data_IF_782974288277
#
_entry.id   IF_782974288277
#
_cell.length_a   1.000
_cell.length_b   1.000
_cell.length_c   1.000
_cell.angle_alpha   90.00
_cell.angle_beta   90.00
_cell.angle_gamma   90.00
#
_symmetry.space_group_name_H-M   'P 1'
#
loop_
_entity.id
_entity.type
_entity.pdbx_description
1 polymer ?
#
# COMPACT_ATOMS: atom_id res chain seq x y z
N UNK A 1 9.41 -77.23 -30.68
CA UNK A 1 10.06 -76.40 -31.24
C UNK A 1 10.51 -74.72 -30.25
N UNK A 2 11.86 -74.43 -30.09
CA UNK A 2 12.20 -73.50 -29.27
C UNK A 2 11.35 -72.06 -30.08
N UNK A 3 10.80 -71.62 -29.32
CA UNK A 3 10.21 -69.98 -29.94
C UNK A 3 10.97 -69.35 -30.06
N UNK A 4 10.60 -67.52 -30.74
CA UNK A 4 11.60 -67.00 -31.51
C UNK A 4 12.54 -66.13 -30.37
N UNK A 5 11.33 -66.21 -29.11
CA UNK A 5 12.56 -65.43 -28.11
C UNK A 5 13.75 -66.14 -27.58
N UNK A 6 14.05 -67.37 -27.16
CA UNK A 6 14.57 -68.44 -26.90
C UNK A 6 16.19 -68.32 -27.52
N UNK A 7 15.88 -68.05 -29.13
CA UNK A 7 16.60 -68.43 -29.93
C UNK A 7 16.97 -66.27 -29.89
N UNK A 8 16.42 -65.67 -29.92
CA UNK A 8 17.26 -64.60 -28.98
C UNK A 8 18.19 -64.71 -28.18
N UNK A 9 17.35 -65.17 -27.01
CA UNK A 9 18.40 -65.02 -25.91
C UNK A 9 19.60 -66.02 -25.65
N UNK A 10 19.37 -67.63 -26.69
CA UNK A 10 20.32 -67.74 -26.60
C UNK A 10 21.85 -67.17 -27.77
N UNK A 11 21.13 -66.61 -28.80
CA UNK A 11 22.00 -65.78 -29.26
C UNK A 11 22.92 -64.91 -28.52
N UNK A 12 21.80 -64.00 -28.19
CA UNK A 12 22.24 -62.64 -27.27
C UNK A 12 23.40 -63.42 -26.10
N UNK A 13 23.04 -64.18 -25.55
CA UNK A 13 24.06 -64.85 -24.44
C UNK A 13 25.00 -65.26 -24.95
N UNK A 14 25.35 -66.20 -26.24
CA UNK A 14 26.91 -66.25 -27.17
C UNK A 14 27.80 -65.53 -27.14
N UNK A 15 26.82 -64.49 -27.89
CA UNK A 15 27.15 -62.89 -28.27
C UNK A 15 28.08 -62.19 -27.03
N UNK A 16 27.67 -62.68 -25.87
CA UNK A 16 28.42 -61.98 -24.60
C UNK A 16 29.28 -62.81 -24.32
N UNK A 17 29.15 -63.74 -23.97
CA UNK A 17 30.69 -65.04 -24.07
C UNK A 17 31.91 -64.51 -24.78
N UNK A 18 31.27 -63.92 -26.39
CA UNK A 18 32.75 -63.65 -27.00
C UNK A 18 32.82 -62.59 -26.72
N UNK A 19 32.62 -61.53 -26.14
CA UNK A 19 32.42 -60.19 -26.07
C UNK A 19 33.59 -60.43 -24.36
N UNK A 20 32.66 -60.75 -23.94
CA UNK A 20 33.54 -60.98 -22.36
C UNK A 20 34.97 -61.66 -22.57
N UNK A 21 34.81 -62.71 -23.53
CA UNK A 21 36.59 -63.26 -23.56
C UNK A 21 37.67 -62.58 -24.32
N UNK A 22 37.02 -61.54 -24.86
CA UNK A 22 37.74 -60.87 -25.80
C UNK A 22 38.13 -59.69 -24.99
N UNK A 23 37.25 -58.91 -24.28
CA UNK A 23 37.23 -57.34 -23.53
C UNK A 23 38.05 -57.87 -22.07
N UNK A 24 37.42 -58.93 -21.47
CA UNK A 24 37.51 -59.12 -19.83
C UNK A 24 38.60 -60.43 -19.76
N UNK A 25 39.04 -61.05 -20.87
CA UNK A 25 39.79 -62.05 -21.17
C UNK A 25 39.08 -63.72 -19.98
N UNK A 26 37.81 -63.10 -19.54
CA UNK A 26 37.44 -64.02 -19.11
C UNK A 26 36.15 -65.54 -20.45
N UNK A 27 36.56 -66.52 -20.07
CA UNK A 27 35.61 -67.42 -21.41
C UNK A 27 34.26 -68.04 -20.38
N UNK A 28 34.12 -67.69 -19.29
CA UNK A 28 33.07 -68.23 -18.51
C UNK A 28 32.82 -67.12 -17.63
N UNK A 29 31.67 -66.12 -17.84
CA UNK A 29 31.52 -65.19 -16.51
C UNK A 29 30.23 -65.18 -15.88
N UNK A 30 30.97 -65.38 -14.59
CA UNK A 30 29.48 -66.08 -13.95
C UNK A 30 28.49 -64.47 -14.01
N UNK A 31 28.91 -63.31 -14.35
CA UNK A 31 27.40 -62.05 -14.22
C UNK A 31 28.92 -61.88 -15.65
N UNK A 32 27.76 -60.86 -16.82
CA UNK A 32 28.09 -60.06 -17.62
C UNK A 32 28.88 -58.89 -17.28
N UNK A 33 30.22 -58.96 -17.96
CA UNK A 33 31.22 -57.65 -17.95
C UNK A 33 30.72 -56.16 -17.43
N UNK A 34 29.99 -55.74 -18.33
CA UNK A 34 29.35 -54.80 -18.43
C UNK A 34 27.84 -54.27 -17.43
N UNK A 35 27.38 -55.26 -17.12
CA UNK A 35 25.96 -55.55 -16.36
C UNK A 35 25.76 -54.08 -15.67
N UNK A 36 26.91 -54.20 -14.78
CA UNK A 36 26.90 -52.37 -13.71
C UNK A 36 26.99 -51.17 -15.03
N UNK A 37 27.56 -51.32 -15.32
CA UNK A 37 28.10 -50.02 -16.44
C UNK A 37 27.26 -49.79 -17.43
N UNK A 38 26.34 -50.64 -17.51
CA UNK A 38 24.96 -50.75 -18.31
C UNK A 38 23.97 -50.24 -17.57
N UNK A 39 23.88 -50.58 -16.28
CA UNK A 39 22.95 -50.60 -15.58
C UNK A 39 23.16 -49.11 -14.96
N UNK A 40 24.53 -48.48 -14.92
CA UNK A 40 23.97 -47.10 -14.22
C UNK A 40 24.36 -46.28 -15.37
N UNK A 41 24.16 -46.78 -16.67
CA UNK A 41 24.20 -45.51 -17.96
C UNK A 41 22.26 -45.57 -18.05
N UNK A 42 22.08 -46.54 -17.78
CA UNK A 42 20.43 -46.45 -18.01
C UNK A 42 19.87 -45.93 -17.14
N UNK A 43 20.16 -45.61 -15.84
CA UNK A 43 20.16 -45.30 -14.80
C UNK A 43 20.07 -43.33 -14.98
N UNK A 44 21.48 -43.17 -15.70
CA UNK A 44 21.83 -41.93 -15.56
C UNK A 44 20.67 -41.13 -16.49
N UNK A 45 20.34 -41.77 -17.82
CA UNK A 45 19.57 -41.64 -18.74
C UNK A 45 18.21 -41.72 -18.53
N UNK A 46 17.33 -42.40 -17.41
CA UNK A 46 16.24 -42.04 -16.66
C UNK A 46 16.26 -41.14 -15.67
N UNK A 47 17.60 -40.49 -14.97
CA UNK A 47 17.68 -39.44 -14.34
C UNK A 47 17.80 -38.01 -15.23
N UNK A 48 18.47 -38.08 -16.53
CA UNK A 48 18.37 -36.99 -16.98
C UNK A 48 17.25 -36.59 -17.79
N UNK A 49 16.41 -37.67 -18.02
CA UNK A 49 14.94 -37.66 -18.79
C UNK A 49 14.09 -37.18 -17.38
N UNK A 50 14.21 -37.34 -16.50
CA UNK A 50 13.28 -36.98 -15.34
C UNK A 50 13.80 -35.52 -15.32
N UNK A 51 14.65 -35.14 -15.25
CA UNK A 51 15.43 -33.72 -14.84
C UNK A 51 14.97 -32.78 -15.73
N UNK A 52 15.24 -33.25 -17.47
CA UNK A 52 14.24 -32.77 -18.18
C UNK A 52 13.29 -32.43 -18.47
N UNK A 53 12.14 -33.80 -18.23
CA UNK A 53 10.81 -33.41 -18.03
C UNK A 53 10.91 -32.32 -16.79
N UNK A 54 11.09 -32.82 -15.32
CA UNK A 54 11.14 -31.88 -14.72
C UNK A 54 11.26 -29.99 -14.82
N UNK A 55 12.49 -30.07 -15.63
CA UNK A 55 12.46 -28.17 -16.02
C UNK A 55 11.51 -27.96 -16.91
N UNK A 56 11.12 -29.03 -18.19
CA UNK A 56 9.69 -28.63 -18.97
C UNK A 56 8.82 -28.36 -18.42
N UNK A 57 8.01 -28.98 -17.66
CA UNK A 57 7.10 -28.72 -16.60
C UNK A 57 6.92 -27.45 -16.12
N UNK A 58 8.22 -27.21 -15.02
CA UNK A 58 8.43 -26.22 -14.47
C UNK A 58 8.14 -24.90 -15.59
N UNK A 59 8.79 -24.86 -16.64
CA UNK A 59 8.70 -23.93 -17.41
C UNK A 59 7.42 -23.49 -18.36
N UNK A 60 6.42 -24.94 -18.38
CA UNK A 60 4.64 -24.33 -18.53
C UNK A 60 4.31 -23.99 -17.24
N UNK A 61 4.79 -24.36 -16.18
CA UNK A 61 3.79 -23.74 -14.89
C UNK A 61 3.91 -22.04 -14.70
N UNK A 62 5.44 -21.86 -15.19
CA UNK A 62 5.94 -20.40 -15.26
C UNK A 62 5.72 -19.88 -16.68
N UNK A 63 5.05 -19.60 -17.29
CA UNK A 63 4.65 -19.04 -18.40
C UNK A 63 5.85 -17.84 -18.17
N UNK A 64 6.97 -17.30 -19.35
CA UNK A 64 7.43 -16.35 -18.90
C UNK A 64 7.17 -14.83 -19.73
N UNK A 65 7.42 -14.33 -19.41
CA UNK A 65 6.81 -12.73 -19.70
C UNK A 65 6.15 -12.90 -21.03
N UNK A 66 4.73 -13.13 -21.12
CA UNK A 66 4.49 -12.79 -22.78
C UNK A 66 3.49 -11.63 -23.28
N UNK A 67 3.36 -11.03 -22.18
CA UNK A 67 2.85 -9.89 -21.87
C UNK A 67 3.22 -8.88 -22.83
N UNK A 68 2.53 -7.93 -23.99
CA UNK A 68 3.03 -6.80 -24.48
C UNK A 68 3.10 -5.73 -23.46
N UNK A 69 4.53 -5.80 -23.12
CA UNK A 69 4.69 -4.63 -22.03
C UNK A 69 4.57 -2.96 -23.34
N UNK A 70 4.43 -3.40 -24.25
CA UNK A 70 4.57 -1.98 -25.09
C UNK A 70 3.20 -1.41 -25.34
N UNK A 71 1.97 -2.12 -24.02
CA UNK A 71 0.71 -1.86 -24.14
C UNK A 71 0.68 -0.18 -23.82
N UNK A 72 -0.38 0.68 -24.56
CA UNK A 72 -0.62 1.91 -24.02
C UNK A 72 -1.07 1.93 -22.46
N UNK A 73 -1.35 1.29 -21.76
CA UNK A 73 -2.02 1.12 -20.69
C UNK A 73 -1.44 0.49 -19.47
N UNK A 74 -0.01 -0.56 -19.77
CA UNK A 74 0.75 -0.84 -18.99
C UNK A 74 1.61 0.09 -18.21
N UNK A 75 1.40 -0.34 -16.55
CA UNK A 75 2.33 0.40 -15.96
C UNK A 75 3.64 -0.94 -15.77
N UNK A 76 4.73 -0.22 -16.63
CA UNK A 76 5.97 -1.70 -16.59
C UNK A 76 6.69 -1.35 -15.38
N UNK A 77 6.84 -2.38 -14.75
CA UNK A 77 7.56 -2.46 -13.61
C UNK A 77 9.08 -3.13 -13.81
N UNK A 78 10.44 -2.92 -13.80
CA UNK A 78 11.22 -3.90 -14.01
C UNK A 78 11.86 -4.74 -12.87
N UNK A 79 11.75 -6.04 -13.12
CA UNK A 79 11.92 -7.01 -12.10
C UNK A 79 13.03 -7.05 -11.28
N UNK A 80 14.65 -6.15 -11.89
CA UNK A 80 16.02 -5.89 -11.40
C UNK A 80 15.58 -4.99 -9.98
N UNK A 81 14.74 -3.66 -10.30
CA UNK A 81 15.61 -2.50 -10.01
C UNK A 81 14.12 -2.15 -9.20
N UNK A 82 12.78 -2.49 -9.65
CA UNK A 82 11.72 -1.63 -9.05
C UNK A 82 11.37 -0.57 -9.67
N UNK A 83 12.15 -0.17 -10.74
CA UNK A 83 12.29 0.63 -11.54
C UNK A 83 10.81 1.24 -12.56
N UNK A 84 9.76 2.33 -12.12
CA UNK A 84 8.67 2.29 -12.95
C UNK A 84 8.88 2.73 -14.48
N UNK A 85 8.06 2.40 -15.46
CA UNK A 85 8.10 3.23 -16.52
C UNK A 85 6.39 2.92 -17.37
N UNK A 86 6.64 3.98 -18.40
CA UNK A 86 5.41 3.90 -19.10
C UNK A 86 6.10 3.97 -20.67
N UNK A 87 5.15 3.06 -21.40
CA UNK A 87 5.44 3.28 -22.97
C UNK A 87 4.72 3.93 -23.78
N UNK A 88 4.95 5.17 -24.19
CA UNK A 88 4.48 6.14 -24.93
C UNK A 88 5.20 6.22 -26.47
N UNK A 89 4.41 5.64 -27.43
CA UNK A 89 5.29 5.43 -28.62
C UNK A 89 6.03 6.55 -29.44
N UNK A 90 7.44 6.23 -29.77
CA UNK A 90 8.30 5.11 -29.77
C UNK A 90 8.75 4.60 -28.39
N UNK A 91 9.01 5.88 -27.33
CA UNK A 91 9.98 5.92 -26.08
C UNK A 91 9.13 4.83 -24.92
N UNK A 92 10.15 4.12 -24.03
CA UNK A 92 10.08 4.13 -22.74
C UNK A 92 10.49 5.32 -21.58
N UNK A 93 9.15 5.72 -21.20
CA UNK A 93 9.69 7.32 -19.82
C UNK A 93 9.52 6.16 -18.54
N UNK A 94 11.09 6.73 -17.79
CA UNK A 94 11.13 6.47 -16.24
C UNK A 94 9.84 7.43 -15.90
N UNK A 95 9.27 6.87 -14.87
CA UNK A 95 8.44 7.55 -14.19
C UNK A 95 8.52 7.64 -12.73
N UNK A 96 8.54 8.77 -12.10
CA UNK A 96 9.16 8.73 -10.36
C UNK A 96 8.64 8.33 -9.56
N UNK A 97 6.80 7.45 -9.54
CA UNK A 97 5.83 7.04 -8.54
C UNK A 97 4.76 6.65 -9.24
N UNK A 98 4.39 5.33 -8.90
CA UNK A 98 2.92 4.96 -9.18
C UNK A 98 1.42 6.47 -9.12
N UNK A 99 1.66 6.99 -8.67
CA UNK A 99 0.62 7.71 -8.76
C UNK A 99 0.82 8.54 -10.36
N UNK A 100 1.66 9.08 -10.66
CA UNK A 100 2.03 9.66 -12.17
C UNK A 100 1.66 8.69 -13.24
N UNK A 101 2.50 7.62 -12.87
CA UNK A 101 2.27 6.62 -13.64
C UNK A 101 1.11 5.79 -13.99
N UNK A 102 -0.14 5.82 -13.17
CA UNK A 102 -1.17 5.38 -13.75
C UNK A 102 -1.98 6.65 -14.29
N UNK A 103 -1.94 8.18 -13.68
CA UNK A 103 -2.04 9.66 -14.32
C UNK A 103 -1.98 9.50 -15.88
N UNK A 104 -0.45 8.89 -16.48
CA UNK A 104 0.03 9.12 -17.72
C UNK A 104 -0.43 8.11 -18.45
N UNK A 105 -0.63 7.08 -18.02
CA UNK A 105 -1.67 6.18 -18.62
C UNK A 105 -2.91 6.76 -18.64
N UNK A 106 -3.54 7.12 -18.26
CA UNK A 106 -5.17 8.14 -18.26
C UNK A 106 -6.54 6.76 -18.65
N UNK A 107 -6.00 5.57 -18.04
CA UNK A 107 -6.66 4.34 -18.10
C UNK A 107 -7.05 3.62 -17.02
N UNK A 108 -8.80 3.71 -16.86
CA UNK A 108 -8.71 3.10 -15.27
C UNK A 108 -8.63 1.70 -15.27
N UNK A 109 -8.83 0.85 -16.73
CA UNK A 109 -8.08 -0.83 -16.94
C UNK A 109 -6.61 -0.99 -16.67
N UNK A 110 -5.96 0.16 -16.68
CA UNK A 110 -4.56 -0.02 -16.55
C UNK A 110 -3.88 -0.78 -15.69
N UNK A 111 -2.73 -1.84 -16.03
CA UNK A 111 -2.78 -2.87 -15.58
C UNK A 111 -1.09 -3.06 -15.21
N UNK A 112 -0.67 -3.61 -14.31
CA UNK A 112 1.17 -3.91 -13.71
C UNK A 112 1.73 -4.76 -15.09
N UNK A 113 2.65 -5.10 -15.63
CA UNK A 113 3.56 -5.74 -16.11
C UNK A 113 4.72 -5.97 -15.37
N UNK A 114 5.17 -6.73 -15.32
CA UNK A 114 6.75 -6.92 -14.47
C UNK A 114 7.36 -7.52 -15.75
N UNK A 115 8.59 -6.43 -16.11
CA UNK A 115 9.59 -6.91 -16.96
C UNK A 115 11.06 -7.07 -17.22
N UNK A 116 12.09 -8.14 -17.56
CA UNK A 116 12.99 -7.82 -17.07
C UNK A 116 13.96 -6.85 -17.57
N UNK A 117 15.18 -6.16 -17.06
CA UNK A 117 15.98 -5.13 -17.49
C UNK A 117 15.97 -5.41 -19.17
N UNK A 118 16.52 -6.93 -19.71
CA UNK A 118 17.12 -7.27 -20.49
C UNK A 118 16.19 -6.87 -21.81
N UNK A 119 14.76 -7.14 -21.98
CA UNK A 119 13.91 -6.67 -22.44
C UNK A 119 13.69 -5.07 -22.79
N UNK A 120 13.55 -4.11 -21.49
CA UNK A 120 13.14 -2.96 -21.73
C UNK A 120 14.67 -1.95 -22.66
N UNK A 121 15.66 -3.16 -22.74
CA UNK A 121 16.59 -2.35 -23.45
C UNK A 121 16.50 -2.07 -24.94
N UNK A 122 15.54 -2.76 -25.55
CA UNK A 122 15.23 -2.71 -26.71
C UNK A 122 14.44 -1.76 -27.52
N UNK A 123 13.63 -0.59 -26.30
CA UNK A 123 13.00 0.74 -26.22
C UNK A 123 13.72 1.85 -25.99
N UNK A 124 13.89 2.81 -27.39
CA UNK A 124 14.57 4.32 -27.09
C UNK A 124 13.91 4.84 -25.45
N UNK A 125 14.63 5.56 -25.02
CA UNK A 125 14.57 6.11 -23.47
C UNK A 125 14.28 7.59 -23.76
N UNK A 126 12.86 7.86 -23.13
CA UNK A 126 12.23 8.83 -23.09
C UNK A 126 12.97 9.70 -21.83
N UNK A 127 12.63 10.92 -21.59
CA UNK A 127 12.63 11.89 -20.49
C UNK A 127 11.60 11.19 -19.64
N UNK A 128 12.78 11.48 -18.14
CA UNK A 128 12.43 11.32 -16.85
C UNK A 128 10.49 11.55 -16.56
N UNK A 129 9.28 11.73 -16.42
CA UNK A 129 8.05 11.99 -16.53
C UNK A 129 7.96 11.93 -14.70
N UNK A 130 6.85 12.61 -14.32
CA UNK A 130 5.91 12.48 -13.17
C UNK A 130 5.73 13.81 -12.19
N UNK A 131 5.23 13.63 -10.67
CA UNK A 131 5.03 14.77 -10.22
C UNK A 131 5.78 14.34 -9.14
N UNK A 132 7.08 15.25 -9.18
CA UNK A 132 7.80 14.93 -7.18
C UNK A 132 7.14 15.06 -6.19
N UNK A 133 7.57 14.44 -4.96
CA UNK A 133 6.28 14.04 -4.51
C UNK A 133 5.18 13.94 -4.42
N UNK A 134 4.89 13.00 -5.50
CA UNK A 134 3.23 12.33 -5.26
C UNK A 134 3.54 10.86 -4.75
N UNK A 135 2.82 10.03 -4.37
CA UNK A 135 2.84 8.98 -3.80
C UNK A 135 3.60 8.13 -4.68
N UNK A 136 4.38 7.57 -3.64
CA UNK A 136 5.27 6.17 -4.41
C UNK A 136 4.43 5.01 -5.13
N UNK A 137 3.57 4.46 -3.39
CA UNK A 137 2.35 3.53 -3.90
C UNK A 137 1.33 4.41 -3.58
N UNK A 138 0.40 3.65 -4.12
CA UNK A 138 -0.91 3.94 -4.02
C UNK A 138 -1.82 3.09 -2.77
N UNK A 139 -2.67 3.91 -1.67
CA UNK A 139 -3.40 2.75 -1.24
C UNK A 139 -4.13 2.18 -2.19
N UNK A 140 -4.82 0.82 -2.05
CA UNK A 140 -5.49 -0.26 -2.66
C UNK A 140 -7.32 0.51 -2.15
N UNK A 141 -7.80 -0.19 -3.10
CA UNK A 141 -9.04 0.39 -2.75
C UNK A 141 -9.59 -0.22 -1.31
N UNK A 142 -9.49 -1.32 -1.03
CA UNK A 142 -10.15 -1.89 0.36
C UNK A 142 -9.41 -1.61 1.30
N UNK A 143 -8.19 -0.48 1.39
CA UNK A 143 -7.68 -0.05 2.59
C UNK A 143 -7.94 1.60 2.73
N UNK A 144 -8.96 1.84 1.44
CA UNK A 144 -9.36 3.49 1.85
C UNK A 144 -10.46 3.30 3.11
N UNK A 145 -10.03 4.02 4.07
CA UNK A 145 -11.06 4.12 5.00
C UNK A 145 -12.09 5.08 5.01
N UNK A 146 -13.23 4.59 5.53
CA UNK A 146 -14.73 5.42 5.71
C UNK A 146 -14.97 6.07 6.82
N UNK A 147 -14.19 5.67 7.73
CA UNK A 147 -14.86 6.17 8.89
C UNK A 147 -14.63 6.99 9.62
N UNK A 148 -15.49 7.81 10.36
CA UNK A 148 -14.93 9.32 10.66
C UNK A 148 -13.60 9.30 11.15
N UNK A 149 -12.87 10.56 10.89
CA UNK A 149 -11.74 10.95 11.72
C UNK A 149 -11.90 10.93 12.89
N UNK A 150 -10.77 10.76 13.63
CA UNK A 150 -10.86 10.95 15.44
C UNK A 150 -9.50 11.71 15.27
N UNK A 151 -10.09 12.95 15.88
CA UNK A 151 -8.80 13.89 16.70
C UNK A 151 -8.78 13.91 18.30
N UNK A 152 -7.55 13.29 18.89
CA UNK A 152 -7.36 13.56 20.12
C UNK A 152 -6.28 14.95 20.68
N UNK A 153 -6.64 15.30 21.75
CA UNK A 153 -6.10 16.51 21.99
C UNK A 153 -4.81 15.96 23.67
N UNK A 154 -4.15 15.98 23.48
CA UNK A 154 -2.79 15.41 24.42
C UNK A 154 -2.54 16.65 25.16
N UNK A 155 -2.00 17.08 26.36
CA UNK A 155 -1.17 18.15 26.71
C UNK A 155 0.00 18.35 25.63
N UNK A 156 0.58 17.68 25.03
CA UNK A 156 1.44 18.09 24.06
C UNK A 156 0.91 18.31 22.50
N UNK A 157 -0.29 18.38 22.20
CA UNK A 157 -0.83 18.98 21.03
C UNK A 157 -1.94 17.37 20.40
N UNK A 158 -1.76 17.78 19.41
CA UNK A 158 -3.27 16.77 18.92
C UNK A 158 -2.81 16.01 18.03
N UNK A 159 -3.60 14.51 18.23
CA UNK A 159 -3.34 13.41 17.10
C UNK A 159 -4.86 13.16 16.30
N UNK A 160 -4.20 13.16 15.43
CA UNK A 160 -5.14 12.78 13.92
C UNK A 160 -5.23 11.44 13.94
N UNK A 161 -6.44 10.84 14.27
CA UNK A 161 -6.26 9.09 13.85
C UNK A 161 -7.16 9.31 12.66
N UNK A 162 -6.78 8.14 11.12
CA UNK A 162 -7.64 8.30 10.40
C UNK A 162 -7.92 6.83 10.03
N UNK A 163 -9.19 6.40 10.07
CA UNK A 163 -9.61 5.17 10.08
C UNK A 163 -9.58 4.27 11.06
N UNK A 164 -8.28 4.39 11.73
CA UNK A 164 -8.01 3.12 13.56
C UNK A 164 -9.05 4.46 14.86
N UNK A 165 -9.87 3.69 15.39
CA UNK A 165 -10.46 4.42 16.78
C UNK A 165 -8.90 3.90 17.71
N UNK A 166 -8.43 4.91 18.66
CA UNK A 166 -7.53 4.62 19.36
C UNK A 166 -7.50 4.26 20.66
N UNK A 167 -9.11 4.61 21.25
CA UNK A 167 -9.69 3.04 22.39
C UNK A 167 -11.03 3.62 22.99
N UNK A 168 -11.47 2.96 24.00
CA UNK A 168 -13.08 3.81 24.61
C UNK A 168 -12.55 4.84 25.55
N UNK A 169 -13.49 5.61 25.46
CA UNK A 169 -13.13 7.13 26.37
C UNK A 169 -14.65 6.55 27.01
N UNK A 170 -15.01 8.00 28.23
CA UNK A 170 -16.21 8.08 28.16
C UNK A 170 -17.28 9.35 27.54
N UNK A 171 -18.10 9.20 26.96
CA UNK A 171 -18.90 10.52 26.40
C UNK A 171 -18.66 11.09 27.31
N UNK A 172 -18.56 12.48 27.21
CA UNK A 172 -18.90 14.15 27.75
C UNK A 172 -20.11 13.80 28.76
N UNK A 173 -21.24 14.09 27.72
CA UNK A 173 -22.69 13.75 27.99
C UNK A 173 -23.43 15.56 28.07
N UNK A 174 -23.97 15.22 29.39
CA UNK A 174 -24.36 16.87 29.69
C UNK A 174 -23.26 17.70 30.45
N UNK A 175 -22.04 17.45 30.36
CA UNK A 175 -21.06 17.58 31.31
C UNK A 175 -20.26 18.71 30.45
N UNK A 176 -19.40 20.00 31.16
CA UNK A 176 -18.69 20.63 30.40
C UNK A 176 -17.46 20.69 30.61
N UNK A 177 -16.48 20.66 29.56
CA UNK A 177 -14.50 21.35 29.53
C UNK A 177 -14.60 22.29 29.28
N UNK A 178 -14.17 23.09 30.61
CA UNK A 178 -13.30 24.33 30.10
C UNK A 178 -11.93 24.39 29.47
N UNK A 179 -11.94 24.95 27.78
CA UNK A 179 -10.45 24.36 27.49
C UNK A 179 -10.11 25.63 27.00
N UNK A 180 -8.21 25.78 26.60
CA UNK A 180 -8.01 26.98 26.46
C UNK A 180 -6.68 26.20 25.32
N UNK A 181 -6.79 26.90 23.48
CA UNK A 181 -5.98 26.55 23.04
C UNK A 181 -4.54 27.41 23.41
N UNK A 182 -3.42 27.44 22.80
CA UNK A 182 -2.49 28.64 21.94
C UNK A 182 -3.23 30.36 21.77
N UNK A 183 -4.08 30.13 21.52
CA UNK A 183 -4.99 31.24 21.12
C UNK A 183 -5.39 32.39 22.21
N UNK A 184 -5.18 31.40 23.57
CA UNK A 184 -5.79 32.11 24.86
C UNK A 184 -7.16 32.54 24.58
N UNK A 185 -7.71 32.11 23.57
CA UNK A 185 -9.60 32.32 23.75
C UNK A 185 -9.63 30.79 24.45
N UNK A 186 -10.74 30.99 25.39
CA UNK A 186 -11.20 30.06 26.22
C UNK A 186 -12.30 30.03 25.76
N UNK A 187 -13.02 28.33 25.75
CA UNK A 187 -13.91 27.71 24.78
C UNK A 187 -14.41 26.68 25.68
N UNK A 188 -16.01 26.67 25.93
CA UNK A 188 -16.58 25.58 27.05
C UNK A 188 -16.79 24.56 25.82
N UNK A 189 -16.49 22.95 25.99
CA UNK A 189 -17.06 21.98 25.13
C UNK A 189 -18.48 21.46 25.86
N UNK A 190 -19.09 21.90 25.64
CA UNK A 190 -20.35 20.82 25.85
C UNK A 190 -21.73 20.75 24.51
N UNK A 191 -22.27 19.53 24.78
CA UNK A 191 -23.35 18.78 24.20
C UNK A 191 -22.46 18.43 22.37
N UNK A 192 -21.23 18.35 22.02
CA UNK A 192 -20.47 18.37 21.46
C UNK A 192 -19.98 19.23 20.26
N UNK A 193 -19.96 20.57 21.13
CA UNK A 193 -20.14 21.59 20.67
C UNK A 193 -18.78 22.49 21.32
N UNK A 194 -17.92 23.52 20.90
CA UNK A 194 -17.14 24.89 21.31
C UNK A 194 -17.92 25.95 21.19
N UNK A 195 -18.18 26.69 22.42
CA UNK A 195 -18.70 27.76 22.41
C UNK A 195 -17.94 28.98 23.66
N UNK A 196 -17.64 30.07 22.15
CA UNK A 196 -16.68 30.91 23.12
C UNK A 196 -17.11 31.24 24.33
N UNK A 197 -16.56 31.16 25.31
CA UNK A 197 -16.67 31.87 26.63
C UNK A 197 -15.64 33.41 27.42
N UNK A 198 -16.81 34.47 26.60
CA UNK A 198 -15.90 35.63 26.76
C UNK A 198 -15.37 35.83 28.31
N UNK A 199 -16.15 35.57 29.38
CA UNK A 199 -15.55 36.33 30.55
C UNK A 199 -15.42 35.08 31.69
N UNK A 200 -14.45 34.03 31.22
CA UNK A 200 -14.46 32.43 31.98
C UNK A 200 -14.16 32.32 33.51
N UNK A 201 -13.49 33.98 34.15
CA UNK A 201 -12.98 34.33 35.49
C UNK A 201 -12.22 33.27 36.27
N UNK A 202 -11.67 33.28 37.46
CA UNK A 202 -11.05 32.30 37.80
C UNK A 202 -10.72 30.70 37.57
N UNK A 203 -11.16 30.05 36.58
CA UNK A 203 -11.67 28.54 36.44
C UNK A 203 -10.61 27.99 36.03
N UNK A 204 -10.25 26.75 36.18
CA UNK A 204 -9.50 25.83 35.79
C UNK A 204 -9.80 25.86 34.03
N UNK A 205 -8.59 25.55 33.73
CA UNK A 205 -9.00 25.47 31.93
C UNK A 205 -7.83 24.09 31.68
N UNK A 206 -8.72 23.20 30.81
CA UNK A 206 -7.48 22.50 30.10
C UNK A 206 -7.21 22.75 29.34
N UNK A 207 -5.46 22.74 29.19
CA UNK A 207 -4.97 23.28 27.90
C UNK A 207 -4.96 21.91 26.80
N UNK A 208 -5.39 22.50 25.57
CA UNK A 208 -5.88 21.51 24.54
C UNK A 208 -4.98 21.85 23.09
N UNK A 209 -4.78 20.82 22.49
CA UNK A 209 -4.22 21.00 21.29
C UNK A 209 -4.83 22.26 20.01
N UNK A 210 -4.50 22.60 19.32
CA UNK A 210 -5.24 23.74 17.98
C UNK A 210 -5.87 22.69 17.11
N UNK A 211 -5.27 21.67 16.73
CA UNK A 211 -6.21 20.84 15.67
C UNK A 211 -7.57 20.14 16.42
N UNK A 212 -7.44 19.65 18.08
CA UNK A 212 -8.72 19.02 18.29
C UNK A 212 -9.57 20.71 18.26
N UNK A 213 -9.19 21.75 18.57
CA UNK A 213 -10.45 23.01 18.72
C UNK A 213 -10.92 23.32 17.19
N UNK A 214 -9.83 23.00 16.38
CA UNK A 214 -10.24 22.60 14.66
C UNK A 214 -11.36 21.89 14.21
N UNK A 215 -11.25 20.76 15.28
CA UNK A 215 -12.49 19.60 14.67
C UNK A 215 -13.78 19.32 15.41
N UNK A 216 -13.78 20.37 16.91
CA UNK A 216 -14.75 20.62 17.29
C UNK A 216 -15.90 21.30 16.79
N UNK A 217 -16.81 21.05 15.98
CA UNK A 217 -17.90 22.24 15.81
C UNK A 217 -18.35 23.61 16.44
N UNK A 218 -18.37 24.37 15.71
CA UNK A 218 -18.79 25.62 16.45
C UNK A 218 -20.06 25.63 17.12
N UNK A 219 -20.36 26.28 18.34
CA UNK A 219 -21.92 26.19 18.68
C UNK A 219 -21.87 27.88 18.94
N UNK A 220 -22.73 28.28 19.26
CA UNK A 220 -22.84 30.28 19.74
C UNK A 220 -21.94 30.45 20.67
N UNK A 221 -21.72 31.96 21.21
CA UNK A 221 -21.05 32.07 22.29
C UNK A 221 -21.55 32.49 23.32
N UNK A 222 -21.02 31.56 24.78
CA UNK A 222 -21.70 31.30 25.75
C UNK A 222 -21.83 32.11 26.66
N UNK A 223 -23.27 32.78 26.77
CA UNK A 223 -23.56 33.83 28.00
C UNK A 223 -24.72 33.46 29.12
N UNK A 224 -24.86 31.72 29.28
CA UNK A 224 -25.19 31.07 30.47
C UNK A 224 -24.74 30.55 31.42
N UNK A 225 -25.56 29.83 32.42
CA UNK A 225 -24.91 29.33 33.34
C UNK A 225 -23.98 27.95 33.02
N UNK A 226 -22.64 28.09 33.85
CA UNK A 226 -21.73 26.72 33.12
C UNK A 226 -22.46 25.59 33.78
N UNK A 227 -22.48 24.79 32.94
CA UNK A 227 -22.80 23.21 33.86
C UNK A 227 -21.83 22.81 34.57
N UNK A 228 -22.39 21.47 34.77
CA UNK A 228 -21.38 20.28 35.47
C UNK A 228 -20.16 20.28 34.92
N UNK A 229 -18.58 21.03 35.74
CA UNK A 229 -17.67 21.21 34.73
C UNK A 229 -16.62 19.91 34.96
N UNK A 230 -15.89 19.04 34.39
CA UNK A 230 -14.92 18.02 34.55
C UNK A 230 -13.54 19.20 34.35
N UNK A 231 -13.06 19.26 35.41
CA UNK A 231 -11.74 19.67 35.54
C UNK A 231 -10.48 18.69 35.63
N UNK A 232 -10.53 17.59 35.37
CA UNK A 232 -9.53 16.27 34.64
C UNK A 232 -10.40 15.68 34.00
N UNK A 233 -9.98 15.83 32.63
CA UNK A 233 -10.42 15.00 31.48
C UNK A 233 -9.66 13.67 31.11
N UNK A 234 -8.52 13.08 31.92
CA UNK A 234 -7.98 12.22 31.79
C UNK A 234 -6.73 12.16 30.90
N UNK A 235 -6.13 11.53 30.94
CA UNK A 235 -4.99 11.22 29.59
C UNK A 235 -5.23 12.11 28.04
N UNK A 236 -6.69 11.60 27.54
CA UNK A 236 -6.62 12.55 26.31
C UNK A 236 -8.18 12.78 26.10
N UNK A 237 -8.64 13.73 25.60
CA UNK A 237 -9.67 14.43 24.85
C UNK A 237 -9.81 13.93 23.55
N UNK A 238 -11.13 13.34 22.76
CA UNK A 238 -11.39 12.37 21.47
C UNK A 238 -12.55 12.87 20.81
N UNK A 239 -12.30 13.93 19.88
CA UNK A 239 -13.76 14.37 18.80
C UNK A 239 -13.55 13.06 17.67
N UNK A 240 -15.04 12.11 17.91
CA UNK A 240 -15.38 12.04 15.96
C UNK A 240 -16.65 12.58 16.39
N UNK A 241 -17.49 11.77 16.35
CA UNK A 241 -19.17 12.13 16.43
C UNK A 241 -19.73 12.87 17.64
N UNK A 242 -18.94 12.46 18.42
CA UNK A 242 -18.99 12.70 20.31
C UNK A 242 -17.76 13.44 20.73
N UNK A 243 -17.40 13.99 21.99
CA UNK A 243 -16.41 14.49 22.69
C UNK A 243 -16.44 13.34 23.73
N UNK A 244 -15.21 12.36 23.47
CA UNK A 244 -15.24 11.61 24.44
C UNK A 244 -13.86 12.29 25.41
N UNK A 245 -13.37 11.79 26.82
CA UNK A 245 -12.72 11.83 27.65
C UNK A 245 -12.13 10.28 28.11
N UNK A 246 -11.17 10.81 29.08
CA UNK A 246 -10.20 9.82 29.50
C UNK A 246 -9.88 8.39 28.40
N UNK A 247 -9.47 8.94 27.16
CA UNK A 247 -9.35 8.03 26.05
C UNK A 247 -7.83 7.68 26.54
N UNK A 248 -7.60 6.14 26.45
CA UNK A 248 -6.46 5.43 26.30
C UNK A 248 -5.71 5.51 24.38
N UNK A 249 -4.79 6.61 24.52
CA UNK A 249 -4.04 6.39 23.07
C UNK A 249 -3.11 5.22 23.10
N UNK A 250 -3.10 4.79 21.67
CA UNK A 250 -2.05 3.89 21.88
C UNK A 250 -0.77 4.53 21.19
N UNK A 251 0.27 3.68 21.42
CA UNK A 251 1.80 4.43 21.09
C UNK A 251 1.48 4.77 19.45
N UNK A 252 2.00 6.40 19.21
CA UNK A 252 1.64 6.96 17.64
C UNK A 252 3.07 6.59 16.86
N UNK A 253 3.74 5.95 17.65
CA UNK A 253 5.39 5.64 17.07
C UNK A 253 5.09 5.18 15.66
N UNK A 254 5.32 6.25 14.77
CA UNK A 254 4.99 6.11 13.27
C UNK A 254 3.94 6.97 12.91
N UNK A 255 3.21 8.14 13.47
CA UNK A 255 2.46 9.26 13.33
C UNK A 255 3.62 10.21 12.40
N UNK A 256 3.49 10.93 11.63
CA UNK A 256 3.45 11.93 11.31
C UNK A 256 3.38 13.43 11.80
N UNK A 257 4.63 13.82 11.72
CA UNK A 257 4.60 15.52 12.57
C UNK A 257 3.42 16.25 12.05
N UNK A 258 2.69 17.40 11.76
CA UNK A 258 2.79 18.81 10.70
C UNK A 258 2.54 19.78 11.48
N UNK A 259 3.25 20.41 12.62
CA UNK A 259 3.72 21.05 12.87
C UNK A 259 2.75 21.46 14.41
N UNK A 260 3.48 22.85 15.28
CA UNK A 260 2.09 22.86 16.46
C UNK A 260 1.94 22.13 17.59
N UNK A 261 2.70 21.10 17.76
CA UNK A 261 2.95 19.69 18.30
C UNK A 261 1.62 18.24 17.73
N UNK A 262 1.34 18.65 16.26
CA UNK A 262 0.34 17.89 16.04
C UNK A 262 0.50 16.71 15.26
N UNK A 263 0.50 15.53 15.10
CA UNK A 263 0.70 14.59 14.99
C UNK A 263 -0.73 13.74 14.00
N UNK A 264 -0.47 12.92 12.97
CA UNK A 264 -0.99 12.10 11.77
C UNK A 264 -1.30 11.08 11.76
N UNK A 265 -1.81 9.74 12.15
CA UNK A 265 -1.75 8.83 11.92
C UNK A 265 -3.00 7.97 11.16
N UNK A 266 -1.65 7.66 10.23
CA UNK A 266 -2.70 6.84 9.20
C UNK A 266 -2.91 5.17 9.05
N UNK A 267 -2.81 3.81 9.05
CA UNK A 267 -2.42 2.42 9.28
C UNK A 267 -1.31 2.50 8.15
N UNK A 268 -0.24 1.95 7.98
CA UNK A 268 0.35 1.45 6.91
C UNK A 268 -0.29 0.97 5.43
N UNK A 269 -0.07 0.97 4.35
CA UNK A 269 -0.98 1.33 3.40
C UNK A 269 -2.25 1.02 2.99
N UNK A 270 -2.23 2.42 3.93
CA UNK A 270 -4.26 2.82 4.27
C UNK A 270 -4.39 4.43 3.89
N UNK A 271 -5.13 4.70 3.48
CA UNK A 271 -5.32 5.90 3.31
C UNK A 271 -7.03 6.26 3.51
N UNK A 272 -7.24 7.62 3.12
CA UNK A 272 -8.71 7.54 2.92
C UNK A 272 -8.66 8.67 1.53
N UNK A 273 -10.02 8.51 0.99
CA UNK A 273 -10.68 9.62 0.04
C UNK A 273 -11.28 10.39 0.36
N UNK A 274 -11.21 11.56 0.78
CA UNK A 274 -12.19 12.67 1.29
C UNK A 274 -12.38 13.86 0.63
N UNK A 275 -13.81 14.18 0.60
CA UNK A 275 -13.83 15.92 0.04
C UNK A 275 -14.31 16.58 1.28
N UNK A 276 -13.77 17.68 1.31
CA UNK A 276 -14.51 18.98 1.94
C UNK A 276 -15.59 19.42 2.11
N UNK A 277 -16.19 19.87 2.92
CA UNK A 277 -17.48 20.75 2.76
C UNK A 277 -17.10 21.65 2.01
N UNK A 278 -16.53 22.38 1.32
CA UNK A 278 -16.03 23.55 0.11
C UNK A 278 -16.12 22.51 -0.71
N UNK A 279 -16.09 21.01 -1.06
CA UNK A 279 -16.12 20.77 -2.43
C UNK A 279 -14.59 19.77 -2.72
N UNK A 280 -13.40 20.16 -2.34
CA UNK A 280 -12.04 20.01 -2.24
C UNK A 280 -11.73 18.63 -2.01
N UNK A 281 -11.71 17.66 -3.42
CA UNK A 281 -11.55 16.24 -3.11
C UNK A 281 -9.90 16.05 -3.03
N UNK A 282 -9.43 15.26 -2.23
CA UNK A 282 -8.45 14.88 -1.81
C UNK A 282 -7.94 13.21 -1.51
N UNK A 283 -6.60 12.84 -1.74
CA UNK A 283 -6.31 11.31 -1.47
C UNK A 283 -5.91 11.72 -0.12
N UNK A 284 -5.68 10.99 0.80
CA UNK A 284 -4.71 10.65 2.18
C UNK A 284 -3.97 9.54 2.11
N UNK A 285 -2.93 9.52 2.21
CA UNK A 285 -2.03 8.00 2.37
C UNK A 285 -1.82 8.29 3.75
N UNK A 286 -0.92 6.68 3.76
CA UNK A 286 -0.17 6.50 4.83
C UNK A 286 0.75 7.13 5.47
N UNK A 287 1.29 8.00 4.58
CA UNK A 287 2.32 9.21 4.82
C UNK A 287 1.78 10.10 5.55
N UNK A 288 0.33 10.24 5.85
CA UNK A 288 -0.63 11.41 6.32
C UNK A 288 -0.42 12.31 5.85
N UNK A 289 -0.80 12.70 4.12
CA UNK A 289 -0.10 14.08 3.27
C UNK A 289 -1.32 13.84 2.40
N UNK A 290 -1.96 15.21 2.38
CA UNK A 290 -3.33 15.08 1.52
C UNK A 290 -2.75 15.33 0.33
N UNK A 291 -3.19 15.21 -0.80
CA UNK A 291 -2.86 15.01 -2.32
C UNK A 291 -4.02 15.55 -2.78
N UNK A 292 -4.52 17.08 -3.32
CA UNK A 292 -5.67 17.30 -4.13
C UNK A 292 -6.00 16.25 -5.41
N UNK A 293 -7.37 16.40 -5.51
CA UNK A 293 -7.46 15.99 -7.10
C UNK A 293 -8.52 16.51 -7.82
N UNK A 294 -8.01 16.98 -9.04
CA UNK A 294 -8.01 17.86 -9.47
C UNK A 294 -10.18 17.46 -10.46
N UNK A 295 -10.65 16.80 -10.43
CA UNK A 295 -11.84 16.21 -10.56
C UNK A 295 -12.41 14.68 -10.01
N UNK A 296 -13.53 14.15 -10.30
CA UNK A 296 -13.93 12.45 -10.15
C UNK A 296 -13.47 11.63 -11.13
N UNK A 297 -13.07 11.91 -12.28
CA UNK A 297 -12.97 11.70 -13.11
C UNK A 297 -11.50 10.93 -13.47
N UNK A 298 -10.78 11.62 -12.75
CA UNK A 298 -9.31 11.47 -12.02
C UNK A 298 -9.42 9.80 -11.17
N UNK A 299 -10.31 9.34 -10.23
CA UNK A 299 -10.55 8.31 -9.27
C UNK A 299 -10.50 7.24 -10.06
N UNK A 300 -10.84 6.44 -11.01
CA UNK A 300 -11.31 5.43 -11.92
C UNK A 300 -9.45 5.50 -12.36
N UNK A 301 -8.92 6.77 -12.41
CA UNK A 301 -7.76 6.47 -13.15
C UNK A 301 -6.68 5.94 -12.06
N UNK A 302 -7.05 6.63 -10.89
CA UNK A 302 -5.65 6.12 -9.69
C UNK A 302 -6.31 4.91 -9.05
N UNK A 303 -7.39 3.94 -9.63
CA UNK A 303 -7.70 2.67 -9.07
C UNK A 303 -9.12 2.82 -7.91
N UNK A 304 -9.80 3.92 -7.68
CA UNK A 304 -10.72 4.18 -7.51
C UNK A 304 -12.20 4.67 -7.91
N UNK A 305 -12.43 3.94 -8.78
CA UNK A 305 -13.93 3.99 -9.50
C UNK A 305 -14.94 3.06 -8.63
N UNK A 306 -15.86 3.74 -8.09
CA UNK A 306 -16.91 3.83 -7.03
C UNK A 306 -16.85 3.80 -6.32
N UNK A 307 -15.54 4.36 -5.86
CA UNK A 307 -15.40 4.77 -4.56
C UNK A 307 -15.94 5.77 -3.74
N UNK A 308 -17.02 6.07 -3.09
CA UNK A 308 -17.67 7.32 -2.13
C UNK A 308 -16.38 8.43 -1.46
N UNK A 309 -15.96 9.77 -1.82
CA UNK A 309 -15.52 10.05 -0.59
C UNK A 309 -15.95 10.29 0.60
N UNK A 310 -15.55 10.42 1.78
CA UNK A 310 -15.69 10.75 2.65
C UNK A 310 -15.94 12.20 3.01
N UNK A 311 -16.85 12.62 3.31
CA UNK A 311 -17.48 14.30 3.76
C UNK A 311 -16.20 14.57 5.06
N UNK A 312 -15.31 15.72 4.85
CA UNK A 312 -14.74 15.89 6.03
C UNK A 312 -14.62 17.43 6.28
N UNK A 313 -14.71 18.73 7.45
CA UNK A 313 -14.54 19.71 7.63
C UNK A 313 -13.08 20.30 6.93
N UNK A 314 -13.29 21.30 6.32
CA UNK A 314 -12.00 21.84 5.49
C UNK A 314 -10.94 22.08 6.23
N UNK A 315 -11.13 22.43 7.75
CA UNK A 315 -10.37 22.90 8.92
C UNK A 315 -9.29 21.40 9.10
N UNK A 316 -10.06 20.26 9.04
CA UNK A 316 -9.52 18.96 9.75
C UNK A 316 -8.99 18.83 8.77
N UNK A 317 -8.68 18.84 7.58
CA UNK A 317 -8.24 18.11 6.36
C UNK A 317 -6.86 19.46 6.08
N UNK A 318 -6.99 20.67 6.87
CA UNK A 318 -6.04 21.54 6.55
C UNK A 318 -5.04 21.51 7.60
N UNK A 319 -5.31 20.39 9.14
CA UNK A 319 -3.85 19.75 9.42
C UNK A 319 -3.36 18.91 8.96
N UNK A 320 -3.54 18.62 7.61
CA UNK A 320 -2.21 17.65 7.22
C UNK A 320 -1.79 17.82 5.82
N UNK A 321 -0.33 17.76 6.05
CA UNK A 321 0.57 18.27 5.58
C UNK A 321 0.35 18.25 4.20
N UNK A 322 0.31 19.34 2.81
CA UNK A 322 -0.27 19.31 1.67
C UNK A 322 1.04 18.32 1.25
N UNK A 323 0.76 17.34 0.26
CA UNK A 323 1.71 16.88 -0.55
C UNK A 323 1.27 17.50 -2.01
N UNK A 324 1.91 17.20 -3.51
CA UNK A 324 1.42 17.74 -4.75
C UNK A 324 0.07 17.01 -5.13
N UNK A 325 -0.28 18.29 -6.12
CA UNK A 325 -1.83 17.67 -6.79
C UNK A 325 -1.25 16.58 -7.69
N UNK A 326 -2.66 15.49 -7.58
CA UNK A 326 -2.46 14.24 -8.31
C UNK A 326 -3.45 14.42 -9.94
N UNK A 327 -2.55 15.72 -10.21
CA UNK A 327 -2.93 16.12 -11.70
C UNK A 327 -2.14 15.69 -13.02
N UNK A 328 -2.96 14.92 -14.17
CA UNK A 328 -2.20 14.33 -15.00
C UNK A 328 -1.93 15.09 -15.69
N UNK A 329 -2.34 16.60 -16.44
CA UNK A 329 -0.99 17.46 -16.63
C UNK A 329 0.42 17.66 -16.03
N UNK A 330 0.07 17.28 -14.42
CA UNK A 330 1.56 17.91 -14.07
C UNK A 330 2.34 16.37 -14.07
N UNK A 331 1.63 15.13 -14.22
CA UNK A 331 2.71 13.83 -14.07
C UNK A 331 3.08 13.94 -15.86
N UNK A 332 2.89 14.92 -16.89
CA UNK A 332 3.30 15.01 -17.87
C UNK A 332 4.56 15.33 -17.87
N UNK A 333 5.04 16.30 -17.28
CA UNK A 333 5.95 17.17 -17.28
C UNK A 333 7.40 16.78 -17.27
N UNK A 334 8.34 16.64 -18.08
CA UNK A 334 10.22 16.32 -17.45
C UNK A 334 10.59 16.74 -16.39
N UNK A 335 11.10 15.70 -15.84
CA UNK A 335 12.20 16.35 -14.60
C UNK A 335 13.31 16.45 -15.13
#
# INVERSE_FOLDING_TARGET
>A
MASQQEQVHSYQFGVQRVVAALVARETDPAQPPFRRLAGAALVGVLLAAVGVGGAAAYALLRPGDTSDWRDDKALIVERESGALFVYREPRLHPVLNQASALLLLNAPDAHTVTVSRARLRSAPRGAVLGIPGAPASLPPKDRLRTEPWMVCSTPDGSVVFIGDRPGKGQALGDRGVLVAGSSHQVYLIWHNQKHLVRQPGARSQVSVGQGFLHAVPSGADFDGVLPSLVDDPGAAMCVDDQITTAVELPDVKGGVPTGGGDTVVVPPGGGALVRTDTGVLSLVTDLGRRHTVPGEDVLPVLGYAGQEPVTVPAALLGLLPAGPALDPVLAGRSQ
#
